data_IF_061376331387
#
_entry.id   IF_061376331387
#
_cell.length_a   1.000
_cell.length_b   1.000
_cell.length_c   1.000
_cell.angle_alpha   90.00
_cell.angle_beta   90.00
_cell.angle_gamma   90.00
#
_symmetry.space_group_name_H-M   'P 1'
#
loop_
_entity.id
_entity.type
_entity.pdbx_description
1 polymer ?
#
# COMPACT_ATOMS: atom_id res chain seq x y z
N UNK A 1 9.60 7.59 -8.04
CA UNK A 1 10.29 6.63 -9.24
C UNK A 1 11.49 7.57 -9.84
N UNK A 2 12.42 7.11 -9.54
CA UNK A 2 13.86 8.14 -9.78
C UNK A 2 13.78 8.69 -11.53
N UNK A 3 14.27 9.34 -11.56
CA UNK A 3 14.99 9.42 -13.08
C UNK A 3 16.32 9.12 -13.51
N UNK A 4 16.80 8.56 -14.70
CA UNK A 4 18.11 8.39 -15.19
C UNK A 4 19.12 9.09 -14.23
N UNK A 5 19.21 10.35 -13.84
CA UNK A 5 19.92 11.29 -13.16
C UNK A 5 19.80 10.81 -11.74
N UNK A 6 18.81 10.43 -11.01
CA UNK A 6 19.06 10.11 -9.91
C UNK A 6 19.13 9.14 -9.10
N UNK A 7 19.05 8.33 -10.01
CA UNK A 7 19.93 6.62 -9.87
C UNK A 7 21.47 6.51 -9.18
N UNK A 8 21.49 5.79 -7.95
CA UNK A 8 22.75 5.94 -7.22
C UNK A 8 23.49 4.39 -7.24
N UNK A 9 24.23 4.05 -6.44
CA UNK A 9 24.93 3.29 -6.21
C UNK A 9 24.80 3.52 -4.22
N UNK A 10 24.31 2.61 -3.79
CA UNK A 10 24.47 2.35 -2.31
C UNK A 10 25.28 1.27 -2.24
N UNK A 11 26.23 0.78 -1.62
CA UNK A 11 27.73 -0.08 -1.80
C UNK A 11 27.11 -0.86 -3.29
N UNK A 12 26.83 -2.28 -3.17
CA UNK A 12 26.75 -2.73 -4.76
C UNK A 12 24.77 -2.91 -5.06
N UNK A 13 24.30 -1.77 -4.44
CA UNK A 13 22.83 -1.40 -4.65
C UNK A 13 22.50 -0.40 -5.80
N UNK A 14 22.10 -1.29 -7.28
CA UNK A 14 22.07 0.33 -7.37
C UNK A 14 20.52 0.82 -7.39
N UNK A 15 20.52 1.50 -6.65
CA UNK A 15 18.75 2.52 -6.13
C UNK A 15 17.92 3.16 -7.25
N UNK A 16 16.68 2.53 -7.23
CA UNK A 16 15.81 2.95 -8.32
C UNK A 16 14.61 3.44 -7.72
N UNK A 17 14.30 3.31 -6.19
CA UNK A 17 12.94 3.64 -6.37
C UNK A 17 12.58 3.99 -4.52
N UNK A 18 12.11 4.54 -3.83
CA UNK A 18 12.14 5.46 -3.06
C UNK A 18 11.24 5.16 -2.51
N UNK A 19 10.15 5.17 -1.20
CA UNK A 19 8.91 5.13 -0.51
C UNK A 19 8.71 5.97 -0.40
N UNK A 20 7.98 6.96 -0.58
CA UNK A 20 7.03 8.48 0.04
C UNK A 20 7.48 8.75 1.12
N UNK A 21 7.98 8.35 2.67
CA UNK A 21 7.97 8.72 3.16
C UNK A 21 9.99 8.58 3.97
N UNK A 22 10.45 7.80 3.08
CA UNK A 22 11.95 7.41 2.85
C UNK A 22 11.36 6.21 3.60
N UNK A 23 10.92 5.20 4.42
CA UNK A 23 10.92 4.21 5.05
C UNK A 23 11.56 3.08 4.16
N UNK A 24 11.46 2.74 2.98
CA UNK A 24 12.17 1.97 2.07
C UNK A 24 12.64 2.54 0.92
N UNK A 25 14.10 2.02 0.75
CA UNK A 25 14.72 2.15 -0.96
C UNK A 25 14.71 0.94 -1.54
N UNK A 26 14.18 0.84 -2.39
CA UNK A 26 14.48 -0.28 -3.68
C UNK A 26 15.18 -0.25 -4.84
N UNK A 27 16.24 -1.53 -4.95
CA UNK A 27 17.27 -1.41 -5.62
C UNK A 27 17.46 -2.84 -6.16
N UNK A 28 18.41 -3.00 -7.31
CA UNK A 28 19.04 -4.10 -7.98
C UNK A 28 20.44 -4.17 -7.61
N UNK A 29 20.63 -5.50 -7.30
CA UNK A 29 22.25 -6.19 -7.12
C UNK A 29 23.12 -5.59 -8.36
N UNK A 30 24.16 -5.19 -7.89
CA UNK A 30 25.24 -4.90 -9.26
C UNK A 30 25.31 -6.40 -9.74
N UNK A 31 25.22 -7.47 -9.60
CA UNK A 31 25.61 -8.96 -10.16
C UNK A 31 24.49 -9.28 -10.84
N UNK A 32 23.30 -8.41 -10.77
CA UNK A 32 22.11 -8.51 -11.24
C UNK A 32 21.37 -7.61 -12.54
N UNK A 33 22.35 -7.02 -12.93
CA UNK A 33 22.13 -5.76 -13.47
C UNK A 33 22.01 -6.08 -14.85
N UNK A 34 23.09 -7.51 -15.32
CA UNK A 34 22.81 -7.68 -16.93
C UNK A 34 21.36 -8.83 -16.89
N UNK A 35 20.92 -9.06 -16.38
CA UNK A 35 19.50 -9.55 -16.22
C UNK A 35 18.54 -8.76 -16.47
N UNK A 36 17.59 -9.11 -17.81
CA UNK A 36 16.57 -8.45 -18.05
C UNK A 36 15.50 -8.41 -17.21
N UNK A 37 15.53 -8.98 -16.03
CA UNK A 37 14.37 -9.33 -15.01
C UNK A 37 15.44 -9.35 -13.19
N UNK A 38 15.73 -8.70 -13.35
CA UNK A 38 16.39 -8.89 -11.78
C UNK A 38 15.38 -9.00 -10.81
N UNK A 39 16.30 -9.67 -9.73
CA UNK A 39 15.29 -9.80 -8.47
C UNK A 39 15.55 -8.26 -7.71
N UNK A 40 14.37 -7.56 -6.77
CA UNK A 40 14.17 -6.22 -6.62
C UNK A 40 14.62 -6.86 -4.56
N UNK A 41 15.10 -5.59 -3.88
CA UNK A 41 15.47 -5.38 -3.27
C UNK A 41 15.41 -4.53 -2.49
N UNK A 42 14.99 -4.46 -0.82
CA UNK A 42 14.14 -3.52 -0.04
C UNK A 42 15.13 -3.21 1.14
N UNK A 43 15.84 -1.94 1.05
CA UNK A 43 16.23 -1.91 3.00
C UNK A 43 15.33 -1.08 3.28
N UNK A 44 15.24 -1.87 4.78
CA UNK A 44 14.33 -1.32 6.09
C UNK A 44 15.40 -0.97 7.21
N UNK A 45 16.89 -0.96 6.32
CA UNK A 45 17.46 -0.23 7.48
C UNK A 45 18.04 1.32 7.26
N UNK A 46 18.89 1.83 8.09
CA UNK A 46 19.20 3.45 7.57
C UNK A 46 20.28 2.89 6.76
N UNK A 47 20.75 4.53 5.90
CA UNK A 47 22.10 4.54 5.34
C UNK A 47 23.75 3.77 5.75
N UNK A 48 23.90 3.78 7.49
CA UNK A 48 24.66 3.85 8.03
C UNK A 48 24.52 2.15 8.45
N UNK A 49 23.37 1.56 8.54
CA UNK A 49 23.43 0.36 8.79
C UNK A 49 21.90 -0.65 8.12
N UNK A 50 22.46 -0.95 6.63
CA UNK A 50 21.38 -1.21 5.92
C UNK A 50 21.12 -2.58 5.78
N UNK A 51 19.67 -2.84 5.71
CA UNK A 51 18.75 -3.89 5.69
C UNK A 51 18.00 -4.63 4.66
N UNK A 52 18.94 -5.15 3.76
CA UNK A 52 18.57 -5.15 2.61
C UNK A 52 17.91 -6.82 2.73
N UNK A 53 16.40 -6.80 2.31
CA UNK A 53 15.81 -8.08 2.07
C UNK A 53 14.57 -8.00 0.67
N UNK A 54 14.92 -9.72 -0.20
CA UNK A 54 14.65 -9.67 -1.08
C UNK A 54 13.29 -9.77 -0.96
N UNK A 55 12.52 -8.20 -1.70
CA UNK A 55 11.45 -8.16 -2.30
C UNK A 55 10.43 -8.84 -2.60
N UNK A 56 11.04 -9.19 -4.22
CA UNK A 56 10.46 -9.92 -5.45
C UNK A 56 11.17 -10.61 -6.09
N UNK A 57 11.17 -11.50 -6.85
CA UNK A 57 12.08 -12.88 -7.36
C UNK A 57 12.21 -12.40 -8.79
N UNK A 58 11.44 -10.73 -9.37
CA UNK A 58 11.92 -10.32 -10.48
C UNK A 58 11.22 -8.94 -10.45
N UNK A 59 11.82 -7.80 -11.61
CA UNK A 59 11.55 -6.68 -11.39
C UNK A 59 10.22 -7.06 -11.93
N UNK A 60 9.63 -7.74 -12.69
CA UNK A 60 8.29 -7.72 -13.17
C UNK A 60 7.17 -7.63 -12.07
N UNK A 61 7.37 -8.69 -11.28
CA UNK A 61 6.30 -8.52 -9.80
C UNK A 61 6.55 -7.70 -9.07
N UNK A 62 7.76 -6.61 -8.62
CA UNK A 62 7.83 -5.28 -8.31
C UNK A 62 6.70 -4.67 -8.72
N UNK A 63 7.22 -4.22 -9.94
CA UNK A 63 5.97 -3.09 -10.41
C UNK A 63 4.61 -3.75 -10.27
N UNK A 64 3.90 -4.72 -10.47
CA UNK A 64 2.83 -5.61 -10.13
C UNK A 64 2.51 -5.22 -8.30
N UNK A 65 3.34 -5.82 -7.76
CA UNK A 65 3.61 -5.29 -6.66
C UNK A 65 3.17 -3.79 -6.30
N UNK A 66 3.81 -2.92 -6.76
CA UNK A 66 3.76 -1.39 -6.04
C UNK A 66 2.27 -1.05 -7.05
N UNK A 67 2.21 -1.52 -8.16
CA UNK A 67 0.75 -1.22 -8.27
C UNK A 67 -0.60 -1.66 -7.78
N UNK A 68 -0.23 -2.64 -6.67
CA UNK A 68 -1.65 -3.30 -6.11
C UNK A 68 -1.32 -2.41 -4.63
N UNK A 69 0.03 -2.23 -4.26
CA UNK A 69 0.41 -1.18 -2.85
C UNK A 69 -0.27 -0.16 -3.00
N UNK A 70 -0.29 0.72 -3.99
CA UNK A 70 -0.79 2.04 -4.17
C UNK A 70 -2.55 1.91 -4.87
N UNK A 71 -2.70 0.76 -5.56
CA UNK A 71 -4.53 0.67 -5.52
C UNK A 71 -4.87 0.33 -4.24
N UNK A 72 -4.42 -0.45 -3.59
CA UNK A 72 -5.01 -0.49 -2.09
C UNK A 72 -4.93 0.44 -0.93
N UNK A 73 -3.89 1.71 -1.36
CA UNK A 73 -3.88 2.61 -0.28
C UNK A 73 -4.32 3.75 -0.94
N UNK A 74 -5.83 3.95 -1.93
CA UNK A 74 -6.16 5.01 -2.26
C UNK A 74 -6.36 5.70 -3.81
N UNK A 75 -5.36 4.92 -4.32
CA UNK A 75 -5.24 4.76 -5.90
C UNK A 75 -6.33 4.27 -6.75
N UNK A 76 -7.40 3.20 -6.18
CA UNK A 76 -8.41 3.07 -7.03
C UNK A 76 -9.31 3.86 -6.12
N UNK A 77 -10.47 3.73 -6.96
CA UNK A 77 -12.10 4.50 -6.76
C UNK A 77 -12.12 4.18 -5.41
N UNK A 78 -12.63 2.71 -5.12
CA UNK A 78 -13.07 2.21 -4.05
C UNK A 78 -11.90 1.59 -3.23
N UNK A 79 -11.52 1.89 -2.12
CA UNK A 79 -10.57 1.33 -1.41
C UNK A 79 -11.24 1.23 0.48
N UNK A 80 -10.16 0.11 1.48
CA UNK A 80 -10.74 -0.03 2.54
C UNK A 80 -10.05 -0.79 3.14
N UNK A 81 -9.81 -0.39 4.55
CA UNK A 81 -8.63 -1.30 5.66
C UNK A 81 -9.27 -1.57 6.48
N UNK A 82 -8.86 -2.85 7.37
CA UNK A 82 -8.97 -2.95 8.84
C UNK A 82 -7.55 -3.33 9.43
N UNK A 83 -6.70 -2.33 9.94
CA UNK A 83 -5.44 -2.62 10.75
C UNK A 83 -5.59 -2.40 12.14
N UNK A 84 -6.90 -2.49 12.81
CA UNK A 84 -6.83 -2.19 14.41
C UNK A 84 -5.87 -0.87 14.96
N UNK A 85 -7.09 0.42 14.50
CA UNK A 85 -6.36 1.49 14.86
C UNK A 85 -5.09 1.40 15.88
N UNK A 86 -4.89 3.25 16.61
CA UNK A 86 -3.43 3.47 16.75
C UNK A 86 -4.30 3.06 18.41
N UNK A 87 -3.22 1.89 19.09
CA UNK A 87 -3.35 1.09 20.24
C UNK A 87 -4.14 -0.45 20.55
N UNK A 88 -4.61 -0.65 18.92
CA UNK A 88 -5.27 -2.01 18.99
C UNK A 88 -3.70 -3.24 19.11
N UNK A 89 -2.45 -3.11 19.67
CA UNK A 89 -1.94 -3.95 20.17
C UNK A 89 -2.27 -5.91 19.42
N UNK A 90 -3.57 -5.77 19.51
CA UNK A 90 -3.59 -7.32 18.80
C UNK A 90 -5.34 -7.62 17.94
N UNK A 91 -5.15 -6.45 16.97
CA UNK A 91 -5.66 -6.48 16.02
C UNK A 91 -5.78 -8.07 15.00
N UNK A 92 -6.47 -8.95 14.68
CA UNK A 92 -6.90 -10.15 13.60
C UNK A 92 -7.75 -10.01 13.10
N UNK A 93 -7.44 -9.98 11.46
CA UNK A 93 -8.91 -10.30 10.63
C UNK A 93 -9.36 -11.49 10.80
N UNK A 94 -10.66 -11.87 11.27
CA UNK A 94 -11.61 -12.72 11.28
C UNK A 94 -11.10 -13.96 10.48
N UNK A 95 -11.05 -15.55 11.06
CA UNK A 95 -10.31 -16.60 10.23
C UNK A 95 -11.52 -16.83 9.31
N UNK A 96 -12.83 -16.46 9.31
CA UNK A 96 -13.52 -16.51 8.53
C UNK A 96 -13.59 -15.64 7.15
N UNK A 97 -13.11 -14.68 7.30
CA UNK A 97 -12.98 -13.66 6.77
C UNK A 97 -11.80 -14.16 5.53
N UNK A 98 -10.63 -14.54 6.13
CA UNK A 98 -10.02 -14.74 5.37
C UNK A 98 -9.86 -15.90 4.55
N UNK A 99 -10.60 -17.06 5.13
CA UNK A 99 -11.07 -18.60 4.21
C UNK A 99 -12.41 -18.22 3.57
N UNK A 100 -12.86 -17.39 3.27
CA UNK A 100 -13.41 -16.61 2.72
C UNK A 100 -13.21 -15.71 1.20
N UNK A 101 -12.06 -15.19 1.49
CA UNK A 101 -10.76 -14.33 0.76
C UNK A 101 -10.10 -15.78 -0.10
N UNK A 102 -9.73 -16.88 0.63
CA UNK A 102 -8.93 -17.99 -0.16
C UNK A 102 -9.98 -18.87 -0.75
N UNK A 103 -11.27 -18.84 -1.00
CA UNK A 103 -12.23 -19.44 -1.24
C UNK A 103 -12.93 -18.90 -2.40
N UNK A 104 -13.10 -17.35 -2.48
CA UNK A 104 -13.39 -16.89 -3.82
C UNK A 104 -12.45 -16.16 -4.73
N UNK A 105 -11.30 -15.53 -4.36
CA UNK A 105 -10.55 -15.38 -4.89
C UNK A 105 -8.80 -16.23 -4.97
N UNK A 106 -8.28 -15.67 -6.47
CA UNK A 106 -7.10 -16.24 -6.72
C UNK A 106 -5.72 -15.55 -5.80
N UNK A 107 -5.35 -16.00 -5.11
CA UNK A 107 -4.11 -15.77 -4.38
C UNK A 107 -3.24 -15.64 -5.62
N UNK A 108 -1.87 -14.78 -6.03
CA UNK A 108 -1.38 -14.38 -6.43
C UNK A 108 0.14 -14.51 -5.76
N UNK A 109 0.60 -15.86 -6.07
CA UNK A 109 1.69 -16.64 -5.36
C UNK A 109 3.15 -15.57 -5.52
N UNK A 110 3.29 -14.94 -6.34
CA UNK A 110 4.34 -14.40 -6.69
C UNK A 110 4.36 -13.55 -6.01
N UNK A 111 3.69 -12.30 -5.59
CA UNK A 111 3.53 -11.32 -4.64
C UNK A 111 2.85 -11.72 -3.06
N UNK A 112 3.15 -12.90 -2.94
CA UNK A 112 2.67 -13.65 -1.29
C UNK A 112 3.69 -14.09 -0.71
N UNK A 113 4.32 -13.69 0.16
CA UNK A 113 5.27 -14.10 1.40
C UNK A 113 5.00 -14.33 2.35
N UNK A 114 5.83 -14.06 3.48
CA UNK A 114 5.94 -15.23 4.76
C UNK A 114 5.15 -14.03 5.85
N UNK A 115 4.98 -12.43 5.16
CA UNK A 115 4.72 -11.05 5.95
C UNK A 115 3.51 -10.64 4.99
N UNK A 116 3.35 -11.13 4.34
CA UNK A 116 1.68 -10.87 3.01
C UNK A 116 1.32 -11.80 2.46
N UNK A 117 -0.29 -11.75 2.05
CA UNK A 117 -0.74 -12.20 0.93
C UNK A 117 -1.39 -11.72 0.35
N UNK A 118 -1.78 -11.71 -1.09
CA UNK A 118 -2.13 -10.78 -2.38
C UNK A 118 -3.17 -11.61 -2.90
N UNK A 119 -4.54 -11.15 -3.26
CA UNK A 119 -5.24 -11.82 -4.06
C UNK A 119 -6.45 -11.00 -5.03
N UNK A 120 -7.15 -11.40 -5.71
CA UNK A 120 -7.58 -11.00 -7.02
C UNK A 120 -8.72 -12.04 -7.65
N UNK A 121 -9.72 -10.84 -8.90
CA UNK A 121 -10.79 -11.48 -9.06
C UNK A 121 -9.58 -11.79 -10.49
N UNK A 122 -10.52 -12.51 -11.42
CA UNK A 122 -10.20 -13.07 -12.67
C UNK A 122 -9.64 -12.01 -13.54
N UNK A 123 -10.33 -11.09 -12.98
CA UNK A 123 -10.42 -9.46 -14.01
C UNK A 123 -9.59 -8.39 -13.79
N UNK A 124 -8.70 -8.90 -12.05
CA UNK A 124 -8.18 -7.68 -11.68
C UNK A 124 -8.96 -5.91 -11.54
N UNK A 125 -10.23 -6.40 -11.33
CA UNK A 125 -11.29 -5.78 -10.61
C UNK A 125 -11.30 -4.96 -9.37
N UNK A 126 -10.81 -6.37 -8.97
CA UNK A 126 -10.37 -5.89 -7.20
C UNK A 126 -9.41 -6.92 -6.59
N UNK A 127 -8.62 -5.93 -5.89
CA UNK A 127 -7.40 -6.87 -5.19
C UNK A 127 -7.30 -6.43 -3.92
N UNK A 128 -7.11 -7.81 -3.13
CA UNK A 128 -6.88 -7.76 -1.81
C UNK A 128 -5.70 -7.99 -1.37
N UNK A 129 -5.35 -7.38 -0.31
CA UNK A 129 -3.80 -7.88 0.81
C UNK A 129 -4.33 -7.60 1.96
N UNK A 130 -3.53 -8.72 2.68
CA UNK A 130 -3.44 -9.53 4.06
C UNK A 130 -1.90 -8.89 4.55
N UNK A 131 -2.00 -8.48 5.52
CA UNK A 131 -0.92 -8.24 6.35
C UNK A 131 -0.64 -9.66 6.88
N UNK A 132 0.92 -10.52 7.20
CA UNK A 132 0.69 -11.91 8.12
C UNK A 132 1.51 -11.60 8.78
N UNK A 133 1.04 -11.81 10.25
CA UNK A 133 2.06 -11.67 11.49
C UNK A 133 2.68 -12.90 11.56
N UNK A 134 4.54 -12.73 11.53
CA UNK A 134 5.15 -13.59 11.08
C UNK A 134 5.39 -15.04 11.57
N UNK A 135 4.81 -15.21 13.03
CA UNK A 135 5.16 -16.15 14.07
C UNK A 135 3.89 -16.68 14.20
N UNK A 136 2.68 -15.95 14.11
CA UNK A 136 1.26 -16.60 14.41
C UNK A 136 0.74 -17.04 12.82
N UNK A 137 1.24 -16.50 12.08
CA UNK A 137 0.59 -16.64 10.68
C UNK A 137 -1.05 -16.53 10.64
N UNK A 138 -1.69 -15.62 11.54
CA UNK A 138 -2.18 -14.72 10.90
C UNK A 138 -2.53 -13.56 10.57
N UNK A 139 -3.76 -12.97 9.97
CA UNK A 139 -3.93 -11.98 9.18
C UNK A 139 -3.80 -10.23 10.42
N UNK A 140 -3.19 -9.48 9.87
CA UNK A 140 -3.13 -8.57 11.19
C UNK A 140 -3.61 -7.21 10.56
N UNK A 141 -3.77 -7.42 9.16
CA UNK A 141 -4.57 -6.36 8.72
C UNK A 141 -4.80 -6.88 7.40
N UNK A 142 -6.03 -5.63 6.46
CA UNK A 142 -6.88 -6.08 5.18
C UNK A 142 -6.75 -5.00 4.87
N UNK A 143 -6.59 -4.73 3.52
CA UNK A 143 -6.91 -3.21 2.06
C UNK A 143 -7.21 -4.06 0.86
N UNK A 144 -8.34 -3.63 1.28
CA UNK A 144 -8.76 -3.46 -0.27
C UNK A 144 -8.93 -2.56 -1.11
N UNK A 145 -8.69 -2.73 -2.68
CA UNK A 145 -8.92 -1.89 -3.55
C UNK A 145 -9.49 -2.59 -4.89
N UNK A 146 -10.85 -1.96 -5.02
CA UNK A 146 -11.53 -1.89 -6.08
C UNK A 146 -12.10 -0.89 -7.45
N UNK A 147 -11.77 -1.48 -8.97
CA UNK A 147 -12.29 -0.22 -10.00
C UNK A 147 -13.85 -0.81 -9.82
N UNK A 148 -14.51 -1.60 -8.77
CA UNK A 148 -16.05 -1.47 -9.53
C UNK A 148 -17.09 -1.49 -8.00
N UNK A 149 -17.56 -0.95 -7.66
CA UNK A 149 -18.25 -0.46 -6.20
C UNK A 149 -19.03 -2.17 -6.38
N UNK A 150 -19.52 -2.79 -6.95
CA UNK A 150 -20.45 -3.45 -6.63
C UNK A 150 -19.83 -5.16 -6.06
N UNK A 151 -18.53 -5.02 -6.91
CA UNK A 151 -17.77 -5.83 -6.28
C UNK A 151 -17.01 -5.30 -4.82
N UNK A 152 -16.96 -4.25 -4.42
CA UNK A 152 -16.16 -3.54 -3.36
C UNK A 152 -16.77 -4.08 -2.54
N UNK A 153 -18.98 -3.20 -2.53
CA UNK A 153 -19.80 -3.34 -1.65
C UNK A 153 -19.92 -4.76 -1.48
N UNK A 154 -19.95 -5.98 -2.18
CA UNK A 154 -20.38 -7.15 -2.30
C UNK A 154 -19.24 -8.01 -1.02
N UNK A 155 -17.99 -7.54 -1.17
CA UNK A 155 -16.64 -7.80 -0.42
C UNK A 155 -16.76 -7.53 1.18
N UNK A 156 -17.27 -6.22 1.22
CA UNK A 156 -17.29 -4.94 2.43
C UNK A 156 -18.53 -5.89 3.57
N UNK A 157 -19.80 -5.81 2.13
CA UNK A 157 -20.86 -6.67 2.97
C UNK A 157 -20.16 -8.38 3.73
N UNK A 158 -19.59 -8.86 3.10
CA UNK A 158 -19.52 -10.58 3.68
C UNK A 158 -18.34 -9.96 4.68
N UNK A 159 -17.33 -9.34 4.26
CA UNK A 159 -16.40 -9.19 5.92
C UNK A 159 -16.93 -9.02 7.02
N UNK A 160 -17.99 -7.67 6.87
CA UNK A 160 -18.94 -7.31 8.55
C UNK A 160 -19.55 -8.43 8.79
N UNK A 161 -20.29 -9.26 8.07
CA UNK A 161 -21.37 -10.48 8.24
C UNK A 161 -19.95 -11.23 9.25
N UNK A 162 -18.74 -11.42 8.73
CA UNK A 162 -18.00 -12.18 9.46
C UNK A 162 -17.28 -10.86 10.88
N UNK A 163 -17.51 -10.28 11.58
CA UNK A 163 -17.49 -9.93 12.42
C UNK A 163 -16.00 -8.32 12.04
N UNK A 164 -15.39 -8.02 10.71
CA UNK A 164 -14.69 -7.34 10.43
C UNK A 164 -15.35 -5.85 10.66
N UNK A 165 -14.70 -5.02 11.79
CA UNK A 165 -14.79 -3.58 11.38
C UNK A 165 -13.75 -2.78 10.77
N UNK A 166 -14.37 -1.71 9.99
CA UNK A 166 -13.40 -0.50 8.85
C UNK A 166 -12.87 0.36 9.66
N UNK A 167 -11.44 0.43 9.71
CA UNK A 167 -10.52 1.55 10.38
C UNK A 167 -10.87 2.89 9.04
N UNK A 168 -11.22 2.72 7.89
CA UNK A 168 -11.33 3.67 7.16
C UNK A 168 -12.24 2.40 5.85
N UNK A 169 -13.22 3.27 5.08
CA UNK A 169 -13.82 3.55 3.68
C UNK A 169 -13.50 4.66 2.68
N UNK A 170 -13.35 4.35 1.46
CA UNK A 170 -13.26 5.43 0.67
C UNK A 170 -14.89 6.54 0.34
N UNK A 171 -16.15 5.75 0.99
CA UNK A 171 -17.14 6.06 1.65
C UNK A 171 -17.20 7.50 2.63
N UNK A 172 -16.29 7.19 3.23
CA UNK A 172 -15.95 8.47 4.85
C UNK A 172 -15.21 9.42 4.18
N UNK A 173 -14.75 9.59 3.14
CA UNK A 173 -13.75 10.94 1.96
C UNK A 173 -15.04 11.71 1.84
N UNK A 174 -15.89 11.07 1.11
CA UNK A 174 -17.45 11.92 0.95
C UNK A 174 -18.29 12.77 1.99
N UNK A 175 -18.11 12.30 3.31
CA UNK A 175 -18.44 13.66 4.64
C UNK A 175 -17.69 14.74 5.01
N UNK A 176 -16.23 14.65 4.14
CA UNK A 176 -15.27 15.94 5.18
C UNK A 176 -15.29 17.01 3.56
N UNK A 177 -16.00 16.76 2.75
CA UNK A 177 -15.82 18.10 1.77
C UNK A 177 -16.49 18.88 2.21
N UNK A 178 -17.24 19.29 3.40
CA UNK A 178 -17.83 20.91 3.52
C UNK A 178 -17.10 21.73 4.60
N UNK A 179 -15.86 21.60 4.75
CA UNK A 179 -15.04 22.19 5.44
C UNK A 179 -13.78 22.80 4.90
N UNK A 180 -13.41 22.54 3.32
CA UNK A 180 -12.37 23.05 2.75
C UNK A 180 -13.68 24.41 1.95
N UNK A 181 -13.17 25.45 3.15
CA UNK A 181 -13.65 26.77 2.60
C UNK A 181 -11.83 27.02 1.57
N UNK A 182 -12.44 27.03 0.07
CA UNK A 182 -11.92 27.51 -0.81
C UNK A 182 -11.91 29.33 -0.96
N UNK A 183 -10.62 29.31 -0.08
CA UNK A 183 -10.36 31.37 0.05
C UNK A 183 -10.01 31.64 -1.02
N UNK A 184 -11.07 32.83 -1.11
CA UNK A 184 -10.88 33.56 -2.42
C UNK A 184 -9.60 34.07 -2.78
N UNK A 185 -9.25 34.49 -3.80
CA UNK A 185 -7.89 35.45 -4.48
C UNK A 185 -7.94 36.94 -3.08
N UNK A 186 -9.06 37.06 -2.94
CA UNK A 186 -9.50 38.36 -2.53
C UNK A 186 -8.85 38.10 -1.01
N UNK A 187 -9.45 37.23 -0.17
CA UNK A 187 -9.42 36.91 1.06
C UNK A 187 -7.63 36.26 1.14
N UNK A 188 -7.25 35.63 0.35
CA UNK A 188 -6.05 35.08 0.33
C UNK A 188 -4.78 36.55 0.11
N UNK A 189 -5.14 37.32 -0.42
CA UNK A 189 -4.55 38.78 -0.39
C UNK A 189 -4.68 39.80 0.93
N UNK A 190 -5.83 39.13 1.79
CA UNK A 190 -5.98 40.29 2.73
C UNK A 190 -5.45 39.51 3.87
N UNK A 191 -4.87 38.45 3.87
CA UNK A 191 -4.28 37.15 4.55
C UNK A 191 -2.89 37.54 4.54
N UNK A 192 -2.55 37.67 3.41
CA UNK A 192 -0.84 38.05 3.00
C UNK A 192 -1.02 39.96 3.75
N UNK A 193 -1.50 40.50 3.72
CA UNK A 193 -1.62 42.17 3.84
C UNK A 193 -1.61 41.84 5.48
N UNK A 194 -1.94 41.40 6.21
CA UNK A 194 -2.15 41.09 8.18
C UNK A 194 -1.19 40.32 8.24
N UNK A 195 -0.25 39.38 7.23
CA UNK A 195 1.13 38.89 7.78
C UNK A 195 0.36 37.27 8.45
N UNK A 196 -0.31 37.11 8.10
CA UNK A 196 -1.29 35.67 8.72
C UNK A 196 -1.02 34.47 7.87
N UNK A 197 -0.35 34.72 6.53
CA UNK A 197 0.01 33.87 6.00
C UNK A 197 1.58 34.47 4.89
N UNK A 198 2.12 33.37 5.38
CA UNK A 198 3.55 32.96 5.08
C UNK A 198 4.09 31.54 4.93
N UNK A 199 4.41 31.08 3.30
CA UNK A 199 4.44 30.05 2.69
C UNK A 199 6.20 29.98 3.14
N UNK A 200 6.40 28.81 4.06
CA UNK A 200 7.59 28.45 4.63
C UNK A 200 7.89 27.16 3.73
#
# INVERSE_FOLDING_TARGET
MATPQQLYFADDYLCFCEENQGVVMWAIRKEDLTNPNPPVWGNYGSETDPNWIQETQNLSDFWLYLAIYNGVMGGLPYNANAMGGWGMENFEVPEQAVAYIEKQYTELTSLSWKGQRTFTNADFEIVITLAIHRDTNRATAIFIGSTQQELFDTLLDAMENFGLEWDYTSYDDDDDDDDFQVVSEAELNELKAKGLWTLS
#
